data_IF_797800105375
#
_entry.id   IF_797800105375
#
_cell.length_a   1.000
_cell.length_b   1.000
_cell.length_c   1.000
_cell.angle_alpha   90.00
_cell.angle_beta   90.00
_cell.angle_gamma   90.00
#
_symmetry.space_group_name_H-M   'P 1'
#
loop_
_entity.id
_entity.type
_entity.pdbx_description
1 polymer ?
#
# COMPACT_ATOMS: atom_id res chain seq x y z
N UNK A 1 4.62 -4.47 -12.82
CA UNK A 1 4.88 -4.29 -11.18
C UNK A 1 3.54 -4.68 -10.96
N UNK A 2 3.08 -5.27 -10.02
CA UNK A 2 1.42 -5.64 -10.16
C UNK A 2 0.25 -4.46 -9.76
N UNK A 3 -0.27 -4.25 -10.64
CA UNK A 3 -0.75 -3.01 -10.87
C UNK A 3 -1.40 -2.30 -9.56
N UNK A 4 -2.08 -2.88 -8.61
CA UNK A 4 -2.60 -2.37 -7.35
C UNK A 4 -1.67 -1.59 -6.62
N UNK A 5 -1.05 -1.89 -6.73
CA UNK A 5 0.80 -0.78 -6.06
C UNK A 5 0.66 0.42 -6.67
N UNK A 6 0.27 0.67 -7.91
CA UNK A 6 -0.04 1.67 -8.51
C UNK A 6 -0.90 2.74 -7.83
N UNK A 7 -2.15 2.96 -7.58
CA UNK A 7 -2.97 3.92 -6.86
C UNK A 7 -2.42 4.32 -5.41
N UNK A 8 -1.80 2.93 -5.02
CA UNK A 8 -1.58 3.84 -3.39
C UNK A 8 0.02 4.30 -3.72
N UNK A 9 0.67 3.86 -4.40
CA UNK A 9 1.79 5.12 -4.70
C UNK A 9 1.00 6.24 -5.20
N UNK A 10 0.10 6.43 -6.30
CA UNK A 10 -0.19 7.69 -6.03
C UNK A 10 -1.16 8.22 -5.19
N UNK A 11 -1.89 7.79 -4.00
CA UNK A 11 -2.11 7.90 -2.68
C UNK A 11 -1.26 9.22 -1.96
N UNK A 12 0.11 8.45 -1.81
CA UNK A 12 1.55 9.45 -1.91
C UNK A 12 1.44 10.60 -2.45
N UNK A 13 1.56 10.63 -3.58
CA UNK A 13 1.58 11.61 -4.52
C UNK A 13 0.68 12.51 -4.51
N UNK A 14 -0.71 12.41 -4.72
CA UNK A 14 -1.74 13.19 -4.71
C UNK A 14 -1.58 14.03 -3.35
N UNK A 15 -1.47 13.21 -2.25
CA UNK A 15 -1.14 13.73 -0.57
C UNK A 15 -0.13 14.69 -0.59
N UNK A 16 1.35 14.22 -1.16
CA UNK A 16 1.99 15.44 -1.47
C UNK A 16 1.78 16.61 -2.00
N UNK A 17 1.13 16.52 -3.32
CA UNK A 17 0.72 17.74 -3.63
C UNK A 17 -0.66 18.32 -3.24
N UNK A 18 -1.01 17.72 -2.41
CA UNK A 18 -2.60 18.24 -1.59
C UNK A 18 -2.53 18.76 -0.01
N UNK A 19 -1.44 18.40 0.54
CA UNK A 19 -1.94 18.24 1.83
C UNK A 19 -3.04 17.28 2.73
N UNK A 20 -3.42 16.52 1.84
CA UNK A 20 -4.83 16.35 2.44
C UNK A 20 -5.43 14.73 1.69
N UNK A 21 -4.95 13.54 2.45
CA UNK A 21 -5.76 12.21 2.00
C UNK A 21 -6.91 12.30 1.78
N UNK A 22 -7.93 12.78 2.24
CA UNK A 22 -9.50 13.48 2.18
C UNK A 22 -9.78 13.23 0.40
N UNK A 23 -8.85 13.95 0.10
CA UNK A 23 -9.33 14.59 -1.55
C UNK A 23 -9.71 12.72 -2.13
N UNK A 24 -8.79 12.32 -2.09
CA UNK A 24 -9.02 10.79 -2.89
C UNK A 24 -10.36 10.42 -2.84
N UNK A 25 -11.54 10.27 -1.50
CA UNK A 25 -12.08 9.88 -1.51
C UNK A 25 -13.44 11.08 -1.51
N UNK A 26 -12.79 12.10 -1.00
CA UNK A 26 -13.87 12.93 -1.92
C UNK A 26 -14.56 13.37 -3.23
N UNK A 27 -13.43 13.00 -4.36
CA UNK A 27 -13.33 12.81 -5.56
C UNK A 27 -14.09 11.53 -5.88
N UNK A 28 -13.52 10.11 -4.99
CA UNK A 28 -14.50 8.85 -5.69
C UNK A 28 -15.95 9.19 -5.27
N UNK A 29 -16.36 10.20 -4.55
CA UNK A 29 -18.09 10.27 -3.81
C UNK A 29 -18.23 11.40 -4.53
N UNK A 30 -17.96 11.79 -5.58
CA UNK A 30 -18.42 13.06 -6.52
C UNK A 30 -18.82 14.45 -5.37
N UNK A 31 -18.10 14.61 -4.22
CA UNK A 31 -17.94 15.85 -3.57
C UNK A 31 -16.44 16.51 -4.32
N UNK A 32 -15.58 15.97 -4.90
CA UNK A 32 -14.65 17.23 -5.94
C UNK A 32 -15.01 16.16 -6.75
N UNK A 33 -13.97 16.53 -7.79
CA UNK A 33 -13.38 16.01 -8.95
C UNK A 33 -11.99 15.34 -9.27
N UNK A 34 -11.34 14.31 -9.51
CA UNK A 34 -10.24 14.10 -9.96
C UNK A 34 -9.21 14.52 -10.59
N UNK A 35 -10.37 15.76 -11.11
CA UNK A 35 -9.61 17.24 -11.84
C UNK A 35 -9.37 18.43 -11.48
N UNK A 36 -9.92 18.07 -9.88
CA UNK A 36 -8.87 19.26 -9.03
C UNK A 36 -7.37 19.22 -9.52
N UNK A 37 -6.67 20.41 -9.26
CA UNK A 37 -5.60 21.07 -9.54
C UNK A 37 -4.37 20.14 -8.87
N UNK A 38 -4.72 19.60 -7.49
CA UNK A 38 -4.02 18.98 -6.48
C UNK A 38 -3.34 17.19 -6.83
N UNK A 39 -4.93 16.72 -7.66
CA UNK A 39 -4.61 15.69 -7.60
C UNK A 39 -4.31 15.21 -9.38
N UNK A 40 -4.55 16.19 -9.91
CA UNK A 40 -3.80 16.35 -11.39
C UNK A 40 -2.52 16.65 -10.97
N UNK A 41 -1.52 17.13 -10.44
CA UNK A 41 -0.33 17.50 -9.80
C UNK A 41 -0.05 16.07 -9.19
N UNK A 42 -0.54 15.37 -8.28
CA UNK A 42 0.28 14.41 -7.79
C UNK A 42 0.03 13.12 -9.07
N UNK A 43 -0.77 13.07 -9.41
CA UNK A 43 -0.45 12.40 -10.99
C UNK A 43 0.67 12.84 -12.08
N UNK A 44 1.15 14.14 -12.85
CA UNK A 44 2.32 14.66 -12.88
C UNK A 44 3.21 14.25 -12.34
N UNK A 45 3.62 14.21 -11.26
CA UNK A 45 4.59 14.17 -9.98
C UNK A 45 5.06 12.68 -10.59
N UNK A 46 3.99 11.45 -10.20
CA UNK A 46 4.19 10.48 -10.48
C UNK A 46 4.87 10.22 -11.72
N UNK A 47 4.18 10.53 -12.92
CA UNK A 47 4.61 10.54 -14.50
C UNK A 47 5.92 11.12 -14.60
N UNK A 48 6.22 12.07 -13.71
CA UNK A 48 7.89 12.41 -13.98
C UNK A 48 8.54 11.70 -12.99
N UNK A 49 8.47 10.50 -11.76
CA UNK A 49 9.18 10.00 -11.42
C UNK A 49 9.27 9.15 -12.37
N UNK A 50 8.83 8.21 -13.27
CA UNK A 50 8.35 7.17 -14.39
C UNK A 50 9.25 7.32 -15.36
N UNK A 51 9.09 9.11 -15.60
CA UNK A 51 10.27 9.40 -16.56
C UNK A 51 11.35 9.54 -16.46
N UNK A 52 11.86 9.88 -15.31
CA UNK A 52 12.99 10.05 -14.24
C UNK A 52 13.62 8.35 -14.53
N UNK A 53 12.87 7.38 -15.04
CA UNK A 53 13.58 6.07 -14.81
C UNK A 53 13.78 5.78 -13.52
N UNK A 54 12.73 6.09 -12.55
CA UNK A 54 12.67 5.70 -11.00
C UNK A 54 12.54 4.46 -10.38
N UNK A 55 11.59 3.62 -12.00
CA UNK A 55 11.11 2.12 -12.13
C UNK A 55 11.84 1.03 -12.61
N UNK A 56 12.59 0.11 -12.44
CA UNK A 56 13.10 -0.69 -12.72
C UNK A 56 13.10 -1.44 -14.55
N UNK A 57 13.93 -1.61 -14.86
CA UNK A 57 13.32 -1.95 -16.17
C UNK A 57 12.21 -3.20 -16.51
N UNK A 58 11.79 -3.16 -17.24
CA UNK A 58 10.38 -3.84 -17.78
C UNK A 58 9.35 -3.90 -16.57
N UNK A 59 9.75 -2.89 -15.70
CA UNK A 59 8.82 -2.68 -14.27
C UNK A 59 7.14 -2.99 -14.71
N UNK A 60 6.64 -3.01 -16.11
CA UNK A 60 5.20 -2.71 -16.33
C UNK A 60 4.77 -4.33 -16.56
N UNK A 61 5.68 -5.13 -16.53
CA UNK A 61 5.44 -6.91 -16.48
C UNK A 61 5.67 -8.02 -15.53
N UNK A 62 6.91 -7.13 -14.65
CA UNK A 62 7.19 -7.61 -13.81
C UNK A 62 6.15 -7.87 -12.37
N UNK A 63 6.41 -9.08 -12.07
CA UNK A 63 5.18 -9.07 -10.68
C UNK A 63 5.53 -8.91 -9.65
N UNK A 64 4.97 -9.56 -8.11
CA UNK A 64 5.31 -9.13 -7.00
C UNK A 64 6.89 -9.69 -6.63
N UNK A 65 6.58 -10.84 -6.59
CA UNK A 65 7.98 -11.99 -6.65
C UNK A 65 9.74 -11.34 -7.44
N UNK A 66 9.01 -11.05 -9.03
CA UNK A 66 10.34 -10.06 -9.37
C UNK A 66 10.94 -8.92 -8.74
N UNK A 67 9.79 -8.17 -8.45
CA UNK A 67 10.08 -6.88 -7.95
C UNK A 67 10.71 -7.09 -6.75
N UNK A 68 9.97 -7.99 -5.82
CA UNK A 68 10.84 -8.29 -4.40
C UNK A 68 12.40 -9.17 -5.24
N UNK A 69 12.53 -9.92 -5.86
CA UNK A 69 13.70 -10.51 -5.80
C UNK A 69 14.59 -9.25 -6.52
N UNK A 70 14.29 -8.67 -7.04
CA UNK A 70 14.77 -7.40 -7.72
C UNK A 70 15.87 -6.32 -6.63
N UNK A 71 14.65 -6.40 -5.89
CA UNK A 71 15.56 -5.57 -4.44
C UNK A 71 15.95 -6.43 -3.35
N UNK A 72 15.63 -7.93 -3.13
CA UNK A 72 16.29 -8.38 -2.32
C UNK A 72 17.74 -8.95 -3.01
N UNK A 73 17.98 -8.79 -4.28
CA UNK A 73 19.50 -9.43 -4.28
C UNK A 73 19.91 -8.43 -4.43
N UNK A 74 19.82 -7.01 -4.20
CA UNK A 74 20.91 -5.47 -4.56
C UNK A 74 20.68 -5.11 -5.88
N UNK A 75 19.52 -5.52 -6.96
CA UNK A 75 19.36 -4.80 -8.26
C UNK A 75 18.58 -4.06 -8.08
N UNK A 76 17.94 -3.27 -7.42
CA UNK A 76 16.69 -2.17 -7.21
C UNK A 76 17.33 -1.77 -5.70
N UNK A 77 17.59 -0.71 -5.84
CA UNK A 77 18.30 -0.15 -4.85
C UNK A 77 16.74 0.70 -3.65
N UNK A 78 15.58 0.72 -3.98
CA UNK A 78 14.27 1.03 -3.17
C UNK A 78 13.85 -0.04 -3.64
N UNK A 79 12.25 -0.49 -3.14
CA UNK A 79 11.26 -1.29 -3.00
C UNK A 79 10.21 -0.68 -2.39
N UNK A 80 9.26 0.15 -3.22
CA UNK A 80 7.76 0.72 -2.48
C UNK A 80 6.71 -0.42 -2.37
N UNK A 81 6.74 -1.09 -1.34
CA UNK A 81 5.74 -1.72 -0.70
C UNK A 81 5.41 -1.41 0.64
N UNK A 82 4.37 -2.62 0.97
CA UNK A 82 3.59 -2.44 2.62
C UNK A 82 4.36 -3.16 3.60
N UNK A 83 4.25 -2.99 4.76
CA UNK A 83 4.67 -3.95 5.86
C UNK A 83 4.84 -5.27 6.18
N UNK A 84 4.35 -5.54 5.12
CA UNK A 84 3.76 -6.98 5.31
C UNK A 84 5.56 -7.88 4.87
N UNK A 85 6.36 -7.05 4.55
CA UNK A 85 7.71 -7.06 3.83
C UNK A 85 8.54 -7.21 5.35
N UNK A 86 8.25 -7.15 6.23
CA UNK A 86 9.28 -7.18 7.72
C UNK A 86 10.22 -8.43 7.61
N UNK A 87 9.38 -9.54 6.90
CA UNK A 87 10.42 -10.51 6.75
C UNK A 87 11.94 -10.62 5.86
N UNK A 88 12.00 -9.39 5.44
CA UNK A 88 13.31 -9.43 3.90
C UNK A 88 13.85 -9.72 5.28
N UNK A 89 14.61 -8.42 5.92
CA UNK A 89 15.71 -8.78 6.87
C UNK A 89 15.90 -10.70 7.36
N UNK A 90 15.03 -11.52 7.55
CA UNK A 90 15.04 -12.87 7.83
C UNK A 90 14.97 -13.66 6.98
N UNK A 91 14.93 -13.17 5.45
CA UNK A 91 14.56 -14.18 4.51
C UNK A 91 15.67 -14.80 3.64
N UNK A 92 15.63 -16.26 4.10
CA UNK A 92 17.33 -17.00 3.27
C UNK A 92 17.48 -17.23 2.28
N UNK A 93 16.70 -16.65 1.75
CA UNK A 93 16.85 -16.43 0.08
C UNK A 93 18.10 -15.07 -0.40
N UNK A 94 18.22 -14.62 -0.02
CA UNK A 94 18.37 -13.40 0.02
C UNK A 94 20.21 -13.12 0.99
N UNK A 95 21.26 -12.89 0.13
CA UNK A 95 22.27 -12.85 1.03
C UNK A 95 21.97 -11.95 2.25
N UNK A 96 22.89 -12.58 3.15
CA UNK A 96 23.46 -11.85 4.48
C UNK A 96 23.62 -10.11 4.18
N UNK A 97 24.54 -9.97 3.60
CA UNK A 97 24.83 -8.36 3.13
C UNK A 97 23.41 -7.53 3.33
N UNK A 98 22.34 -8.28 2.30
CA UNK A 98 21.17 -7.47 2.21
C UNK A 98 20.51 -7.45 3.29
N UNK A 99 20.27 -8.54 3.78
CA UNK A 99 19.61 -8.98 5.63
C UNK A 99 19.85 -8.13 6.32
N UNK A 100 21.17 -7.25 6.65
CA UNK A 100 21.64 -6.68 7.67
C UNK A 100 21.89 -5.50 7.40
N UNK A 101 21.38 -5.09 6.07
CA UNK A 101 21.35 -3.59 5.98
C UNK A 101 19.85 -2.86 5.16
N UNK A 102 19.21 -3.85 4.98
CA UNK A 102 17.76 -3.48 4.56
C UNK A 102 16.59 -3.18 5.60
N UNK A 103 16.34 -1.80 5.64
CA UNK A 103 15.05 -1.37 6.42
C UNK A 103 14.36 -0.61 5.53
N UNK A 104 13.71 0.36 6.44
CA UNK A 104 12.23 1.31 5.83
C UNK A 104 12.46 2.49 6.47
N UNK A 105 11.96 3.49 5.17
CA UNK A 105 11.85 4.73 5.58
C UNK A 105 10.74 5.09 5.23
N UNK A 106 9.84 6.09 5.90
CA UNK A 106 8.51 6.88 5.18
C UNK A 106 8.96 7.14 3.67
N UNK A 107 7.35 7.53 3.31
CA UNK A 107 8.16 8.36 1.95
C UNK A 107 7.69 9.65 1.58
N UNK A 108 9.13 10.00 1.42
CA UNK A 108 9.44 11.29 0.84
C UNK A 108 8.38 12.61 1.48
N UNK A 109 8.97 13.77 2.33
CA UNK A 109 7.81 15.08 2.44
C UNK A 109 7.62 15.80 1.68
N UNK A 110 7.02 16.88 1.28
CA UNK A 110 7.04 17.79 0.96
C UNK A 110 6.47 19.04 1.21
N UNK A 111 6.20 20.46 0.53
CA UNK A 111 6.16 21.60 1.35
C UNK A 111 4.98 21.89 1.95
N UNK A 112 4.00 20.52 1.52
CA UNK A 112 2.84 20.41 1.67
C UNK A 112 2.17 19.40 3.00
N UNK A 113 2.86 17.79 2.53
CA UNK A 113 2.87 16.63 3.16
C UNK A 113 3.72 16.69 4.20
N UNK A 114 3.90 15.75 5.46
CA UNK A 114 5.00 15.15 6.30
C UNK A 114 5.39 14.02 5.52
N UNK A 115 6.18 13.66 6.71
CA UNK A 115 7.13 11.83 6.38
C UNK A 115 5.89 10.95 7.36
N UNK A 116 5.28 11.96 8.62
CA UNK A 116 4.19 11.03 9.05
C UNK A 116 2.89 11.08 8.31
N UNK A 117 2.90 11.36 7.18
CA UNK A 117 1.31 11.31 6.41
C UNK A 117 1.68 10.15 5.84
N UNK A 118 0.63 8.44 5.97
CA UNK A 118 0.87 7.27 5.42
C UNK A 118 0.03 7.03 4.46
N UNK A 119 -0.02 6.08 4.09
CA UNK A 119 -0.95 5.86 3.23
C UNK A 119 -0.74 3.99 4.06
N UNK A 120 -2.05 4.03 4.60
CA UNK A 120 -2.46 2.64 6.01
C UNK A 120 -3.77 2.34 6.11
N UNK A 121 -4.07 0.95 5.60
CA UNK A 121 -5.77 0.67 6.03
C UNK A 121 -5.04 -0.60 6.70
N UNK A 122 -6.52 -1.10 7.11
CA UNK A 122 -6.47 -2.17 7.66
C UNK A 122 -7.04 -3.55 6.20
N UNK A 123 -5.39 -3.97 5.93
CA UNK A 123 -5.40 -4.72 4.43
C UNK A 123 -6.27 -5.97 4.36
N UNK A 124 -6.48 -6.31 5.27
CA UNK A 124 -6.91 -8.60 5.73
C UNK A 124 -7.53 -8.18 6.92
N UNK A 125 -9.16 -9.25 6.50
CA UNK A 125 -9.92 -9.32 7.10
C UNK A 125 -10.12 -10.41 7.10
N UNK A 126 -11.06 -11.44 8.19
CA UNK A 126 -11.20 -12.84 7.89
C UNK A 126 -12.83 -12.57 7.97
N UNK A 127 -13.79 -13.41 7.16
CA UNK A 127 -14.72 -14.01 7.88
C UNK A 127 -15.41 -14.44 7.40
N UNK A 128 -16.42 -15.05 8.30
CA UNK A 128 -17.02 -16.34 8.08
C UNK A 128 -18.35 -16.26 7.29
N UNK A 129 -18.54 -17.06 6.52
CA UNK A 129 -19.57 -18.02 5.56
C UNK A 129 -21.15 -17.93 6.07
N UNK A 130 -22.10 -16.66 5.79
CA UNK A 130 -23.51 -16.82 6.13
C UNK A 130 -24.39 -18.06 6.01
N UNK A 131 -23.22 -18.95 5.10
CA UNK A 131 -24.45 -20.02 4.95
C UNK A 131 -23.24 -21.54 5.34
N UNK A 132 -22.60 -21.07 6.42
CA UNK A 132 -21.62 -22.17 6.82
C UNK A 132 -22.55 -23.60 7.99
N UNK A 133 -22.42 -24.38 7.34
CA UNK A 133 -22.79 -25.44 8.66
C UNK A 133 -22.54 -25.04 10.08
N UNK A 134 -21.63 -25.03 10.39
CA UNK A 134 -21.13 -24.99 11.91
C UNK A 134 -20.65 -23.64 12.51
N UNK A 135 -21.51 -22.27 12.50
CA UNK A 135 -21.60 -21.02 12.97
C UNK A 135 -21.03 -20.83 14.03
N UNK A 136 -21.29 -21.39 14.70
CA UNK A 136 -20.58 -21.43 16.47
C UNK A 136 -19.28 -22.10 16.53
N UNK A 137 -19.25 -23.24 16.06
CA UNK A 137 -17.25 -23.58 16.36
C UNK A 137 -16.85 -22.86 15.19
N UNK A 138 -17.03 -21.92 13.89
CA UNK A 138 -16.68 -21.16 13.17
C UNK A 138 -15.83 -19.80 13.68
N UNK A 139 -17.08 -19.57 15.05
CA UNK A 139 -17.37 -18.36 15.41
C UNK A 139 -15.73 -18.77 16.39
N UNK A 140 -16.57 -19.78 17.33
CA UNK A 140 -15.21 -20.28 18.53
C UNK A 140 -13.84 -20.00 17.96
N UNK A 141 -13.63 -20.83 16.99
CA UNK A 141 -12.39 -20.82 16.40
C UNK A 141 -11.90 -19.78 16.46
N UNK A 142 -12.42 -18.67 15.47
CA UNK A 142 -11.83 -17.07 14.89
C UNK A 142 -11.53 -16.31 16.43
N UNK A 143 -12.29 -16.70 17.14
CA UNK A 143 -12.03 -16.22 18.70
C UNK A 143 -10.53 -16.72 19.40
N UNK A 144 -10.29 -18.01 19.15
CA UNK A 144 -9.38 -18.55 19.71
C UNK A 144 -8.23 -18.04 18.94
N UNK A 145 -8.34 -18.18 17.10
CA UNK A 145 -7.26 -17.30 16.53
C UNK A 145 -6.96 -16.41 16.97
N UNK A 146 -7.48 -15.18 17.15
CA UNK A 146 -7.43 -14.31 17.37
C UNK A 146 -6.53 -13.98 19.30
N UNK A 147 -6.75 -14.69 20.15
CA UNK A 147 -6.06 -14.63 21.33
C UNK A 147 -4.90 -14.42 21.03
N UNK A 148 -4.44 -13.90 22.02
CA UNK A 148 -3.03 -12.85 22.23
C UNK A 148 -1.78 -13.93 21.93
N UNK A 149 -1.89 -14.84 22.47
CA UNK A 149 -0.86 -15.90 22.36
C UNK A 149 -0.51 -17.13 21.07
N UNK A 150 -1.88 -16.32 20.11
CA UNK A 150 -2.29 -17.34 18.64
C UNK A 150 -1.81 -16.23 17.53
N UNK A 151 -2.32 -16.56 16.36
CA UNK A 151 -1.92 -15.50 15.31
C UNK A 151 -1.38 -14.51 15.64
N UNK A 152 -1.74 -13.20 15.92
CA UNK A 152 -0.96 -12.33 16.36
C UNK A 152 0.57 -12.27 17.25
N UNK A 153 0.73 -12.94 17.82
CA UNK A 153 2.08 -12.85 18.73
C UNK A 153 2.84 -13.90 17.26
N UNK A 154 2.04 -14.82 16.93
CA UNK A 154 2.71 -15.57 15.93
C UNK A 154 3.41 -14.68 14.48
N UNK A 155 2.43 -14.23 13.96
CA UNK A 155 2.74 -13.08 12.66
C UNK A 155 3.46 -12.22 12.90
N UNK A 156 3.73 -11.35 13.89
CA UNK A 156 4.77 -10.77 14.38
C UNK A 156 6.27 -11.13 14.31
N UNK A 157 6.13 -12.24 15.72
CA UNK A 157 8.09 -12.71 15.92
C UNK A 157 8.14 -13.64 14.47
N UNK A 158 7.22 -14.18 13.85
CA UNK A 158 7.96 -14.84 12.67
C UNK A 158 8.38 -13.69 11.56
N UNK A 159 7.82 -12.24 12.01
CA UNK A 159 8.51 -11.01 10.58
C UNK A 159 7.13 -11.47 9.19
N UNK A 160 6.13 -12.02 9.79
CA UNK A 160 5.34 -12.38 8.38
C UNK A 160 4.33 -11.71 8.21
N UNK A 161 3.91 -10.79 8.88
CA UNK A 161 3.32 -9.23 8.93
C UNK A 161 3.32 -8.53 10.32
N UNK A 162 2.36 -8.01 10.31
CA UNK A 162 1.84 -7.36 11.52
C UNK A 162 0.45 -7.20 11.89
N UNK A 163 -0.12 -7.39 13.15
CA UNK A 163 -1.31 -8.16 13.57
C UNK A 163 -1.94 -6.43 13.49
N UNK A 164 -3.59 -6.84 13.24
CA UNK A 164 -4.17 -5.85 14.09
C UNK A 164 -4.59 -5.11 14.93
N UNK A 165 -4.04 -6.06 16.03
CA UNK A 165 -4.15 -5.81 17.54
C UNK A 165 -2.93 -4.73 18.15
N UNK A 166 -3.18 -4.31 19.55
CA UNK A 166 -2.12 -3.77 19.70
C UNK A 166 -0.57 -4.94 20.18
N UNK A 167 0.42 -5.03 19.68
CA UNK A 167 1.05 -6.25 19.52
C UNK A 167 2.62 -5.48 20.34
N UNK A 168 2.81 -4.42 21.30
CA UNK A 168 3.48 -3.97 21.92
C UNK A 168 4.21 -4.87 22.89
N UNK A 169 3.01 -6.28 23.42
CA UNK A 169 3.33 -7.31 24.13
C UNK A 169 3.81 -8.74 23.80
N UNK A 170 4.21 -8.31 21.76
CA UNK A 170 4.87 -9.33 21.18
C UNK A 170 6.07 -9.10 21.21
N UNK A 171 6.75 -7.61 21.57
CA UNK A 171 8.20 -7.41 21.44
C UNK A 171 9.00 -8.69 22.30
N UNK A 172 9.95 -8.82 21.36
CA UNK A 172 11.14 -9.82 21.93
C UNK A 172 12.24 -9.16 22.28
N UNK A 173 12.79 -7.98 21.93
CA UNK A 173 13.85 -7.42 22.33
C UNK A 173 14.45 -7.63 20.83
N UNK A 174 14.30 -8.47 20.15
CA UNK A 174 15.24 -9.19 19.12
C UNK A 174 14.89 -8.59 18.11
N UNK A 175 13.48 -7.46 17.89
CA UNK A 175 13.22 -7.13 16.78
C UNK A 175 15.22 -6.56 15.36
N UNK A 176 14.59 -7.00 14.01
CA UNK A 176 15.38 -6.53 13.28
C UNK A 176 15.45 -4.62 13.03
N UNK A 177 16.84 -4.21 12.24
CA UNK A 177 16.61 -3.07 12.13
C UNK A 177 15.36 -2.63 11.00
N UNK A 178 14.51 -3.28 10.53
CA UNK A 178 13.59 -3.14 9.55
C UNK A 178 12.78 -3.12 10.15
N UNK A 179 12.09 -4.61 11.43
CA UNK A 179 11.00 -4.34 12.19
C UNK A 179 11.08 -2.80 13.03
N UNK A 180 12.49 -2.60 13.47
CA UNK A 180 11.94 -1.25 14.03
C UNK A 180 11.91 -0.29 13.61
N UNK A 181 12.32 0.30 12.51
CA UNK A 181 11.85 1.33 11.66
C UNK A 181 10.69 1.07 10.94
N UNK A 182 9.40 -0.14 10.62
CA UNK A 182 8.88 0.00 10.33
C UNK A 182 7.68 0.24 11.63
N UNK A 183 8.20 -0.32 13.03
CA UNK A 183 7.25 0.52 14.24
C UNK A 183 7.73 1.94 14.52
N UNK A 184 8.78 2.26 14.46
CA UNK A 184 8.97 4.01 14.39
C UNK A 184 7.78 4.71 13.39
N UNK A 185 7.71 3.92 12.01
CA UNK A 185 7.01 4.76 10.95
C UNK A 185 5.52 4.58 11.50
N UNK A 186 4.90 3.93 12.10
CA UNK A 186 3.62 3.16 12.66
C UNK A 186 3.22 3.82 13.67
N UNK A 187 4.12 4.42 14.45
CA UNK A 187 4.13 5.15 15.79
C UNK A 187 3.83 6.18 15.47
N UNK A 188 4.63 6.93 14.61
CA UNK A 188 5.00 8.32 14.62
C UNK A 188 3.57 9.07 13.67
N UNK A 189 3.14 7.67 12.76
CA UNK A 189 2.19 8.30 11.81
C UNK A 189 0.45 9.32 12.55
N UNK A 190 0.42 10.52 11.60
CA UNK A 190 -0.37 11.55 12.09
C UNK A 190 -1.38 11.71 11.18
N UNK A 191 -1.53 11.24 10.07
CA UNK A 191 -2.25 10.84 9.07
C UNK A 191 -2.38 9.54 8.43
N UNK A 192 -3.85 9.18 7.93
CA UNK A 192 -3.56 8.29 7.26
C UNK A 192 -4.26 8.40 5.65
N UNK A 193 -4.02 7.72 4.82
CA UNK A 193 -5.05 7.59 3.59
C UNK A 193 -6.63 7.06 3.65
N UNK A 194 -6.34 5.94 4.48
CA UNK A 194 -7.55 4.55 4.76
C UNK A 194 -7.46 4.04 3.62
N UNK A 195 -8.71 3.31 2.95
CA UNK A 195 -9.21 2.13 2.23
C UNK A 195 -8.47 2.83 1.05
N UNK A 196 -7.31 1.93 -0.05
CA UNK A 196 -6.94 2.81 -1.04
C UNK A 196 -7.46 2.68 -2.41
N UNK A 197 -7.52 3.69 -3.16
CA UNK A 197 -8.47 4.35 -4.10
C UNK A 197 -9.26 2.53 -4.53
N UNK A 198 -8.57 1.55 -5.19
CA UNK A 198 -8.81 0.60 -6.21
C UNK A 198 -9.30 -0.52 -5.47
N UNK A 199 -9.36 -0.56 -3.83
CA UNK A 199 -10.18 -1.28 -3.18
C UNK A 199 -11.46 -0.76 -2.19
N UNK A 200 -11.91 0.21 -2.28
CA UNK A 200 -12.80 1.08 -1.88
C UNK A 200 -14.51 0.79 -2.70
N UNK A 201 -14.50 0.10 -3.86
CA UNK A 201 -15.77 -0.23 -4.84
C UNK A 201 -15.95 -1.45 -4.96
N UNK A 202 -15.71 -1.52 -6.46
CA UNK A 202 -16.69 -3.02 -6.75
C UNK A 202 -15.13 -3.37 -7.78
N UNK A 203 -14.54 -4.73 -8.05
CA UNK A 203 -14.14 -5.53 -8.83
C UNK A 203 -13.74 -4.69 -10.17
N UNK A 204 -14.44 -4.42 -11.14
CA UNK A 204 -15.14 -3.80 -11.62
C UNK A 204 -13.70 -2.43 -12.03
N UNK A 205 -14.17 -1.58 -10.84
CA UNK A 205 -13.60 -0.22 -10.30
C UNK A 205 -12.24 -0.32 -9.90
N UNK A 206 -11.72 -1.84 -9.12
CA UNK A 206 -10.74 -2.21 -8.64
C UNK A 206 -10.04 -2.09 -10.61
N UNK A 207 -9.89 -3.06 -11.36
CA UNK A 207 -9.29 -3.46 -13.00
C UNK A 207 -8.99 -2.17 -13.37
N UNK A 208 -10.57 -1.21 -13.59
CA UNK A 208 -10.25 -0.35 -14.19
C UNK A 208 -9.22 1.02 -13.51
N UNK A 209 -9.30 1.08 -12.69
CA UNK A 209 -8.22 2.07 -11.56
C UNK A 209 -7.05 1.61 -12.12
N UNK A 210 -6.34 0.19 -11.97
CA UNK A 210 -5.26 -0.02 -12.00
C UNK A 210 -4.81 -0.14 -13.57
N UNK A 211 -5.91 -0.01 -14.21
CA UNK A 211 -5.47 0.33 -15.47
C UNK A 211 -5.24 1.86 -16.00
N UNK A 212 -6.58 2.78 -15.44
CA UNK A 212 -5.79 3.99 -15.79
C UNK A 212 -4.59 4.43 -15.22
N UNK A 213 -4.16 3.91 -13.90
CA UNK A 213 -2.62 4.34 -13.54
C UNK A 213 -1.22 3.59 -14.34
N UNK A 214 -1.51 2.44 -15.31
CA UNK A 214 -0.77 1.92 -16.07
C UNK A 214 -0.61 3.01 -17.71
N UNK A 215 -1.93 3.06 -17.70
CA UNK A 215 -1.94 4.24 -19.23
C UNK A 215 -1.48 5.22 -18.91
N UNK A 216 -1.64 6.01 -17.61
CA UNK A 216 -0.36 7.24 -17.28
C UNK A 216 0.93 7.02 -17.22
N UNK A 217 1.30 5.94 -16.64
CA UNK A 217 2.69 5.23 -16.24
C UNK A 217 3.49 4.87 -17.19
N UNK A 218 2.68 4.40 -18.68
CA UNK A 218 3.17 4.17 -19.59
C UNK A 218 2.77 5.05 -21.06
N UNK A 219 3.18 6.48 -20.70
CA UNK A 219 2.38 7.62 -21.12
C UNK A 219 1.50 7.67 -22.34
N UNK A 220 0.92 6.65 -22.12
CA UNK A 220 -0.31 6.77 -23.25
C UNK A 220 -1.27 7.60 -23.04
N UNK A 221 -1.81 8.42 -21.97
CA UNK A 221 -2.77 9.51 -21.48
C UNK A 221 -2.18 10.07 -21.02
N UNK A 222 -2.26 11.81 -20.76
CA UNK A 222 -1.66 13.20 -19.96
C UNK A 222 -2.32 12.24 -18.49
N UNK A 223 -2.07 13.15 -17.64
CA UNK A 223 -2.42 13.38 -16.26
C UNK A 223 -3.70 14.06 -16.38
N UNK A 224 -4.37 15.10 -17.40
CA UNK A 224 -5.50 15.24 -17.13
C UNK A 224 -6.87 14.57 -17.87
N UNK A 225 -5.93 13.79 -18.93
CA UNK A 225 -6.79 12.38 -18.55
C UNK A 225 -7.01 11.13 -18.26
N UNK A 226 -6.03 11.20 -17.42
CA UNK A 226 -5.39 10.16 -16.32
C UNK A 226 -7.28 10.59 -15.33
N UNK A 227 -7.06 11.94 -14.94
CA UNK A 227 -7.91 12.48 -14.15
C UNK A 227 -9.44 12.68 -14.10
N UNK A 228 -9.64 12.43 -15.75
CA UNK A 228 -11.06 12.57 -16.39
C UNK A 228 -11.68 11.08 -16.17
N UNK A 229 -10.50 9.53 -16.22
CA UNK A 229 -10.75 8.66 -16.55
C UNK A 229 -10.88 8.16 -15.44
N UNK A 230 -10.42 8.48 -14.19
CA UNK A 230 -10.81 8.05 -12.96
C UNK A 230 -12.36 8.87 -12.51
N UNK A 231 -12.41 10.26 -12.76
CA UNK A 231 -13.95 10.34 -12.56
C UNK A 231 -14.82 9.79 -13.20
N UNK A 232 -15.06 9.72 -14.08
CA UNK A 232 -15.71 8.12 -15.06
C UNK A 232 -15.54 7.24 -14.50
N UNK A 233 -14.94 6.43 -14.38
CA UNK A 233 -14.94 5.44 -13.41
C UNK A 233 -15.69 5.52 -12.34
N UNK A 234 -15.24 6.28 -10.85
CA UNK A 234 -15.89 6.37 -10.22
C UNK A 234 -17.57 6.92 -10.32
N UNK A 235 -17.98 7.79 -11.24
CA UNK A 235 -19.03 7.51 -11.55
C UNK A 235 -20.10 6.67 -11.78
N UNK A 236 -19.47 5.69 -12.46
CA UNK A 236 -19.80 4.43 -13.16
C UNK A 236 -20.17 3.33 -11.57
N UNK A 237 -19.11 3.68 -11.12
CA UNK A 237 -18.90 2.95 -9.84
C UNK A 237 -20.08 3.35 -8.36
N UNK A 238 -20.70 4.36 -8.80
CA UNK A 238 -21.54 5.23 -7.74
C UNK A 238 -23.09 4.72 -8.83
N UNK A 239 -23.01 3.92 -9.57
CA UNK A 239 -24.28 4.53 -10.48
C UNK A 239 -24.92 5.84 -11.10
N UNK A 240 -23.96 6.66 -11.27
CA UNK A 240 -24.59 8.07 -11.72
C UNK A 240 -24.31 7.95 -13.42
#
# INVERSE_FOLDING_TARGET
MEGWTLPIMYDYYAQRATGDFTLMDKAFNGEISFTDPGLVQGATDMLAFAEAKGFADGWLTADYGTARNLFGQGQAAMFFMGNWEASLAADENFPEEFRQNVGAISFPASDKGAQTDIAAWYGGGYAISKNTKHPEEAIAFMKYFFTPDNWPKKVWQSGAGTPAQKFDQYLTGEETVLQKQLIDIFTNMTSSAGTPLQDISSDEFKQKSMEIHQELLSGKITPDQFAKDLDAAAAKANGK
#
